data_IF_067516517124
#
_entry.id   IF_067516517124
#
_cell.length_a   1.000
_cell.length_b   1.000
_cell.length_c   1.000
_cell.angle_alpha   90.00
_cell.angle_beta   90.00
_cell.angle_gamma   90.00
#
_symmetry.space_group_name_H-M   'P 1'
#
loop_
_entity.id
_entity.type
_entity.pdbx_description
1 polymer ?
#
# COMPACT_ATOMS: atom_id res chain seq x y z
N UNK A 1 23.33 8.73 -8.03
CA UNK A 1 22.57 9.95 -6.95
C UNK A 1 21.37 8.79 -6.67
N UNK A 2 20.95 8.37 -5.53
CA UNK A 2 19.58 7.63 -4.92
C UNK A 2 18.28 8.99 -5.07
N UNK A 3 17.70 8.70 -5.46
CA UNK A 3 16.54 9.93 -5.46
C UNK A 3 16.12 9.26 -4.61
N UNK A 4 16.21 10.60 -3.62
CA UNK A 4 15.18 10.56 -2.19
C UNK A 4 13.94 10.76 -2.67
N UNK A 5 13.48 9.46 -2.17
CA UNK A 5 11.80 9.47 -2.20
C UNK A 5 11.24 9.81 -1.19
N UNK A 6 10.66 10.88 -1.97
CA UNK A 6 9.58 11.73 -1.43
C UNK A 6 7.79 11.23 -1.21
N UNK A 7 7.26 10.86 0.24
CA UNK A 7 6.32 10.14 0.01
C UNK A 7 4.88 11.33 -0.14
N UNK A 8 4.21 11.01 -0.91
CA UNK A 8 3.44 12.29 -1.54
C UNK A 8 1.61 11.52 -0.70
N UNK A 9 1.44 11.92 0.20
CA UNK A 9 -0.01 11.04 0.45
C UNK A 9 -0.94 11.02 0.08
N UNK A 10 -1.11 12.42 -1.15
CA UNK A 10 -2.14 12.43 -2.11
C UNK A 10 -2.19 12.00 -3.75
N UNK A 11 -1.09 11.15 -3.76
CA UNK A 11 -0.30 10.33 -5.46
C UNK A 11 -1.32 8.96 -4.65
N UNK A 12 -1.54 8.12 -5.52
CA UNK A 12 -1.97 6.33 -5.52
C UNK A 12 -1.01 5.42 -5.76
N UNK A 13 -0.73 4.86 -4.64
CA UNK A 13 0.58 3.84 -4.72
C UNK A 13 -0.46 2.27 -4.84
N UNK A 14 0.92 1.47 -5.52
CA UNK A 14 0.66 0.02 -5.31
C UNK A 14 1.82 -0.70 -4.55
N UNK A 15 1.11 -1.52 -3.52
CA UNK A 15 2.22 -2.17 -2.74
C UNK A 15 2.28 -3.71 -3.20
N UNK A 16 3.58 -3.72 -3.88
CA UNK A 16 3.71 -5.54 -4.30
C UNK A 16 5.54 -5.78 -4.52
N UNK A 17 5.55 -7.20 -4.71
CA UNK A 17 6.59 -7.81 -4.96
C UNK A 17 7.39 -7.06 -6.63
N UNK A 18 8.43 -6.66 -6.44
CA UNK A 18 8.93 -5.84 -7.82
C UNK A 18 8.15 -7.11 -8.89
N UNK A 19 8.66 -8.12 -8.54
CA UNK A 19 8.37 -9.02 -9.57
C UNK A 19 6.77 -9.13 -9.81
N UNK A 20 6.34 -8.71 -9.15
CA UNK A 20 4.56 -9.44 -9.17
C UNK A 20 3.87 -8.39 -10.03
N UNK A 21 3.00 -9.03 -10.95
CA UNK A 21 2.13 -8.58 -11.96
C UNK A 21 0.66 -7.90 -11.24
N UNK A 22 0.37 -8.76 -10.42
CA UNK A 22 -1.17 -7.90 -9.65
C UNK A 22 -0.23 -7.07 -8.36
N UNK A 23 -0.69 -6.15 -7.90
CA UNK A 23 -0.42 -5.39 -6.90
C UNK A 23 -1.72 -6.26 -5.39
N UNK A 24 -0.83 -6.45 -4.36
CA UNK A 24 -1.61 -6.91 -3.54
C UNK A 24 -2.39 -5.95 -2.59
N UNK A 25 -1.91 -4.56 -2.09
CA UNK A 25 -2.67 -3.43 -1.75
C UNK A 25 -2.74 -2.64 -2.80
N UNK A 26 -3.64 -1.51 -3.29
CA UNK A 26 -3.28 -0.33 -3.42
C UNK A 26 -3.91 0.89 -2.38
N UNK A 27 -3.00 1.86 -2.04
CA UNK A 27 -3.07 2.97 -1.40
C UNK A 27 -3.66 4.27 -2.45
N UNK A 28 -5.07 4.51 -2.03
CA UNK A 28 -5.72 5.81 -3.06
C UNK A 28 -6.49 7.06 -1.89
N UNK A 29 -6.13 7.47 -1.62
CA UNK A 29 -6.99 8.84 -0.66
C UNK A 29 -6.16 8.78 0.56
N UNK A 30 -5.98 8.20 0.76
CA UNK A 30 -5.41 7.68 2.39
C UNK A 30 -6.23 6.42 2.53
N UNK A 31 -6.86 5.34 1.87
CA UNK A 31 -7.95 4.67 2.09
C UNK A 31 -6.88 3.23 1.80
N UNK A 32 -6.81 1.81 1.88
CA UNK A 32 -6.01 0.88 1.40
C UNK A 32 -7.46 -0.06 0.64
N UNK A 33 -7.03 -0.76 -0.37
CA UNK A 33 -7.95 -1.69 -0.80
C UNK A 33 -7.15 -2.76 -1.03
N UNK A 34 -7.43 -4.21 -1.09
CA UNK A 34 -7.13 -5.39 -1.57
C UNK A 34 -6.95 -5.55 -2.91
N UNK A 35 -6.06 -6.15 -3.70
CA UNK A 35 -6.43 -6.37 -4.84
C UNK A 35 -7.27 -7.79 -4.73
N UNK A 36 -8.08 -8.47 -5.95
CA UNK A 36 -8.66 -9.20 -5.75
C UNK A 36 -8.58 -10.22 -7.00
N UNK A 37 -7.96 -11.33 -7.35
CA UNK A 37 -6.93 -12.21 -7.54
C UNK A 37 -7.80 -12.55 -9.15
N UNK A 38 -9.10 -13.17 -8.17
CA UNK A 38 -10.15 -14.08 -8.70
C UNK A 38 -11.67 -13.26 -9.48
N UNK A 39 -11.47 -12.28 -9.71
CA UNK A 39 -12.99 -11.49 -9.50
C UNK A 39 -12.98 -10.57 -11.11
N UNK A 40 -13.50 -11.08 -12.09
CA UNK A 40 -13.15 -10.43 -12.99
C UNK A 40 -14.12 -9.15 -13.76
N UNK A 41 -14.79 -8.18 -12.50
CA UNK A 41 -15.77 -7.89 -12.59
C UNK A 41 -15.47 -6.48 -11.83
N UNK A 42 -14.39 -6.78 -10.97
CA UNK A 42 -13.98 -5.78 -9.83
C UNK A 42 -12.49 -6.23 -9.70
N UNK A 43 -11.18 -5.71 -10.04
CA UNK A 43 -9.91 -5.69 -10.00
C UNK A 43 -9.70 -5.35 -8.08
N UNK A 44 -10.52 -4.51 -7.50
CA UNK A 44 -9.95 -4.18 -5.99
C UNK A 44 -11.32 -4.54 -5.01
N UNK A 45 -11.03 -4.88 -3.80
CA UNK A 45 -12.15 -4.66 -2.48
C UNK A 45 -12.80 -3.34 -2.42
N UNK A 46 -13.56 -3.60 -1.39
CA UNK A 46 -13.73 -2.37 -0.71
C UNK A 46 -12.50 -1.98 0.29
N UNK A 47 -12.38 -0.86 1.04
CA UNK A 47 -11.53 -0.47 2.22
C UNK A 47 -11.61 -0.86 2.39
N UNK A 48 -10.31 -1.84 3.23
CA UNK A 48 -10.36 -2.68 3.81
C UNK A 48 -9.26 -2.01 5.09
N UNK A 49 -9.22 -0.94 5.46
CA UNK A 49 -7.89 -0.31 6.00
C UNK A 49 -7.72 1.69 5.50
N UNK A 50 -6.83 2.35 6.43
CA UNK A 50 -6.82 3.73 6.06
C UNK A 50 -4.68 3.78 6.22
N UNK A 51 -4.40 4.77 5.58
CA UNK A 51 -3.37 5.10 6.00
C UNK A 51 -2.43 6.72 6.63
N UNK A 52 -2.32 5.71 7.81
CA UNK A 52 -1.89 6.97 8.97
C UNK A 52 -0.77 7.53 8.31
N UNK A 53 -0.63 8.39 8.66
CA UNK A 53 1.19 10.00 8.34
C UNK A 53 1.64 10.15 9.58
N UNK A 54 1.40 9.97 10.91
CA UNK A 54 2.10 9.92 12.24
C UNK A 54 3.40 9.04 11.96
N UNK A 55 4.59 9.37 12.12
CA UNK A 55 5.99 8.85 12.08
C UNK A 55 5.50 7.45 13.61
N UNK A 56 6.02 6.30 13.10
CA UNK A 56 6.14 5.79 11.56
C UNK A 56 4.52 5.24 10.81
N UNK A 57 4.90 5.93 9.56
CA UNK A 57 3.90 5.44 8.80
C UNK A 57 3.33 4.22 8.86
N UNK A 58 1.61 4.27 8.34
CA UNK A 58 1.33 2.80 9.04
C UNK A 58 -0.07 2.92 8.30
N UNK A 59 -0.43 1.39 7.28
CA UNK A 59 -1.20 0.84 7.19
C UNK A 59 -1.96 0.58 7.90
N UNK A 60 -3.18 0.45 8.61
CA UNK A 60 -4.17 -0.04 9.99
C UNK A 60 -5.27 -0.21 9.05
N UNK A 61 -6.27 -1.56 9.39
CA UNK A 61 -7.53 -2.13 9.35
C UNK A 61 -8.46 -1.14 9.77
N UNK A 62 -9.59 -1.49 9.68
CA UNK A 62 -10.62 -0.96 10.59
C UNK A 62 -10.65 -1.00 11.73
N UNK A 63 -10.33 -2.24 12.17
CA UNK A 63 -10.39 -2.35 13.41
C UNK A 63 -9.63 -1.43 14.49
N UNK A 64 -8.10 -0.93 13.15
CA UNK A 64 -7.11 0.20 14.30
C UNK A 64 -5.84 -0.85 14.48
N UNK A 65 -5.73 -2.14 13.64
CA UNK A 65 -4.55 -3.09 13.80
C UNK A 65 -4.00 -2.72 13.08
N UNK A 66 -2.22 -2.99 12.82
CA UNK A 66 -1.60 -2.58 11.94
C UNK A 66 -1.46 -3.92 11.10
N UNK A 67 -1.36 -3.21 9.82
CA UNK A 67 -1.32 -4.11 9.03
C UNK A 67 0.67 -3.84 7.96
N UNK A 68 0.70 -2.96 8.01
CA UNK A 68 1.89 -2.83 7.54
C UNK A 68 2.81 -1.14 7.79
N UNK A 69 3.93 -1.28 7.72
CA UNK A 69 4.59 0.26 8.20
C UNK A 69 5.31 0.35 6.94
N UNK A 70 5.41 1.89 6.83
CA UNK A 70 5.94 2.46 5.29
C UNK A 70 7.33 3.54 5.50
N UNK A 71 8.34 2.77 5.08
CA UNK A 71 9.50 3.16 5.25
C UNK A 71 10.45 3.57 3.99
N UNK A 72 10.53 4.62 3.79
CA UNK A 72 10.48 5.43 2.20
C UNK A 72 10.24 4.66 0.81
N UNK A 73 10.54 4.04 -0.15
CA UNK A 73 10.15 3.13 -0.88
C UNK A 73 9.44 1.66 -0.78
N UNK A 74 9.56 1.38 0.87
CA UNK A 74 9.67 0.19 1.31
C UNK A 74 8.34 -0.53 2.52
N UNK A 75 7.72 -1.39 2.16
CA UNK A 75 6.82 -1.74 2.69
C UNK A 75 6.96 -2.79 3.72
N UNK A 76 6.60 -2.82 5.10
CA UNK A 76 7.17 -4.40 5.64
C UNK A 76 5.62 -4.65 6.62
N UNK A 77 5.10 -5.49 5.86
CA UNK A 77 4.03 -5.84 6.83
C UNK A 77 4.46 -6.40 8.06
N UNK A 78 3.07 -6.77 8.75
CA UNK A 78 3.18 -7.51 10.04
C UNK A 78 3.60 -9.09 10.19
N UNK A 79 3.40 -9.93 8.97
CA UNK A 79 3.60 -11.17 9.10
C UNK A 79 4.71 -10.92 8.36
N UNK A 80 5.60 -10.16 8.50
CA UNK A 80 6.95 -10.22 7.87
C UNK A 80 7.27 -10.14 6.61
N UNK A 81 6.37 -10.08 5.82
CA UNK A 81 6.61 -9.61 4.62
C UNK A 81 7.55 -8.18 3.98
N UNK A 82 8.14 -8.37 2.91
CA UNK A 82 8.08 -6.84 2.51
C UNK A 82 8.14 -6.86 1.18
N UNK A 83 7.89 -5.55 0.96
CA UNK A 83 6.92 -5.14 -0.03
C UNK A 83 7.47 -3.76 -1.00
N UNK A 84 7.41 -3.74 -2.00
CA UNK A 84 7.81 -2.33 -2.87
C UNK A 84 6.59 -1.59 -2.74
N UNK A 85 7.01 0.05 -2.68
CA UNK A 85 5.35 1.20 -2.68
C UNK A 85 6.01 1.90 -3.89
N UNK A 86 5.09 1.51 -5.22
CA UNK A 86 5.08 1.68 -6.48
C UNK A 86 4.00 3.28 -6.63
N UNK A 87 4.31 4.08 -7.11
CA UNK A 87 3.45 5.28 -7.44
C UNK A 87 2.89 4.93 -8.51
N UNK A 88 1.54 5.11 -8.49
CA UNK A 88 0.87 4.81 -10.17
C UNK A 88 0.52 6.29 -10.50
N UNK A 89 0.57 6.62 -11.97
CA UNK A 89 0.10 7.59 -12.44
C UNK A 89 -1.58 6.93 -12.83
N UNK A 90 -2.37 7.43 -12.47
CA UNK A 90 -3.61 7.36 -13.00
C UNK A 90 -4.09 8.54 -13.95
#
# INVERSE_FOLDING_TARGET
MTANFVFDPTATYDVKDPDQKNPVWRIQGRRVYAYLEHDPRRDWSGDIGILVLCSPRRLVDHEGHDMAFIDGPDVRCVDGRHLGLYQVNV
#
